data_IF_089234922109
#
_entry.id   IF_089234922109
#
_cell.length_a   1.000
_cell.length_b   1.000
_cell.length_c   1.000
_cell.angle_alpha   90.00
_cell.angle_beta   90.00
_cell.angle_gamma   90.00
#
_symmetry.space_group_name_H-M   'P 1'
#
loop_
_entity.id
_entity.type
_entity.pdbx_description
1 polymer ?
#
# COMPACT_ATOMS: atom_id res chain seq x y z
N UNK A 1 14.84 6.42 -18.88
CA UNK A 1 13.23 5.72 -18.58
C UNK A 1 12.31 6.58 -17.87
N UNK A 2 11.47 7.34 -18.77
CA UNK A 2 10.50 7.95 -18.50
C UNK A 2 9.65 7.44 -17.54
N UNK A 3 10.05 8.35 -16.49
CA UNK A 3 9.00 8.15 -15.38
C UNK A 3 7.76 8.29 -15.44
N UNK A 4 6.67 7.65 -15.81
CA UNK A 4 5.02 7.59 -16.39
C UNK A 4 4.82 7.65 -14.94
N UNK A 5 3.95 9.26 -14.85
CA UNK A 5 3.23 9.81 -13.98
C UNK A 5 1.76 8.57 -13.76
N UNK A 6 1.56 8.06 -14.69
CA UNK A 6 0.37 7.11 -14.86
C UNK A 6 0.79 5.80 -14.04
N UNK A 7 1.87 5.36 -14.25
CA UNK A 7 2.59 4.54 -13.72
C UNK A 7 2.84 4.35 -12.30
N UNK A 8 3.50 5.22 -11.67
CA UNK A 8 3.62 5.48 -10.55
C UNK A 8 2.27 5.73 -9.96
N UNK A 9 1.26 6.07 -10.19
CA UNK A 9 -0.10 6.86 -9.99
C UNK A 9 -0.79 5.29 -9.49
N UNK A 10 -0.39 4.49 -10.53
CA UNK A 10 -1.24 2.92 -10.69
C UNK A 10 -0.33 1.76 -9.44
N UNK A 11 0.94 2.61 -8.97
CA UNK A 11 1.55 1.46 -8.48
C UNK A 11 1.33 2.11 -6.51
N UNK A 12 1.17 3.52 -6.63
CA UNK A 12 0.49 3.61 -5.55
C UNK A 12 -0.91 3.48 -4.94
N UNK A 13 -1.61 3.64 -5.52
CA UNK A 13 -3.20 2.83 -5.99
C UNK A 13 -3.08 1.20 -4.93
N UNK A 14 -2.11 0.97 -6.04
CA UNK A 14 -1.92 -0.96 -5.76
C UNK A 14 -1.34 -1.03 -4.39
N UNK A 15 -0.55 -0.44 -3.94
CA UNK A 15 0.39 -0.22 -2.90
C UNK A 15 -0.41 0.18 -1.65
N UNK A 16 -1.26 1.40 -1.61
CA UNK A 16 -2.72 1.78 -0.69
C UNK A 16 -3.49 0.53 -0.55
N UNK A 17 -3.99 0.18 -1.61
CA UNK A 17 -4.88 -1.15 -1.33
C UNK A 17 -4.37 -2.35 -0.95
N UNK A 18 -2.91 -2.93 -1.20
CA UNK A 18 -2.30 -3.97 -0.77
C UNK A 18 -1.84 -3.55 1.17
N UNK A 19 -1.72 -2.87 1.08
CA UNK A 19 -1.17 -2.45 2.83
C UNK A 19 -2.84 -2.57 3.33
N UNK A 20 -3.90 -2.08 2.65
CA UNK A 20 -5.20 -2.20 3.41
C UNK A 20 -6.24 -3.57 4.03
N UNK A 21 -5.39 -4.46 2.22
CA UNK A 21 -5.51 -5.85 2.05
C UNK A 21 -5.08 -6.83 3.27
N UNK A 22 -3.45 -6.31 3.58
CA UNK A 22 -3.05 -6.94 4.42
C UNK A 22 -3.40 -6.73 5.77
N UNK A 23 -3.68 -5.75 6.27
CA UNK A 23 -4.36 -4.74 7.49
C UNK A 23 -5.67 -5.50 7.64
N UNK A 24 -6.96 -5.56 7.14
CA UNK A 24 -7.98 -6.57 6.72
C UNK A 24 -7.55 -7.83 7.05
N UNK A 25 -6.87 -8.27 6.42
CA UNK A 25 -6.34 -9.86 6.69
C UNK A 25 -6.03 -10.42 8.27
N UNK A 26 -5.41 -9.69 8.38
CA UNK A 26 -4.74 -10.02 9.81
C UNK A 26 -5.84 -9.90 11.01
N UNK A 27 -6.72 -8.88 10.63
CA UNK A 27 -8.54 -8.40 11.21
C UNK A 27 -8.99 -9.88 11.24
N UNK A 28 -9.09 -10.52 10.05
CA UNK A 28 -9.71 -12.05 9.87
C UNK A 28 -8.60 -12.90 10.41
N UNK A 29 -8.03 -12.81 10.70
CA UNK A 29 -7.19 -13.87 11.60
C UNK A 29 -7.18 -13.90 13.05
N UNK A 30 -6.67 -12.35 13.64
CA UNK A 30 -7.21 -12.05 14.64
C UNK A 30 -8.33 -11.22 15.25
N UNK A 31 -9.41 -11.93 15.41
CA UNK A 31 -10.47 -10.83 15.47
C UNK A 31 -10.65 -9.49 17.00
N UNK A 32 -9.69 -10.23 17.29
CA UNK A 32 -9.24 -9.05 18.64
C UNK A 32 -8.47 -8.17 18.12
N UNK A 33 -8.18 -8.03 17.31
CA UNK A 33 -7.31 -6.66 16.61
C UNK A 33 -8.49 -5.98 16.20
N UNK A 34 -8.45 -4.75 17.04
CA UNK A 34 -9.32 -3.71 16.52
C UNK A 34 -8.61 -2.85 15.78
N UNK A 35 -9.04 -3.26 14.35
CA UNK A 35 -8.45 -2.35 13.52
C UNK A 35 -9.42 -0.63 13.58
N UNK A 36 -8.60 -0.14 13.81
CA UNK A 36 -9.04 1.43 13.52
C UNK A 36 -8.97 1.69 12.44
N UNK A 37 -9.44 2.86 11.72
CA UNK A 37 -9.72 3.95 10.56
C UNK A 37 -8.28 4.50 10.49
N UNK A 38 -7.48 4.63 11.69
CA UNK A 38 -6.38 5.32 11.85
C UNK A 38 -5.63 4.17 11.22
N UNK A 39 -5.13 2.87 11.84
CA UNK A 39 -4.18 1.67 11.59
C UNK A 39 -4.62 1.66 10.29
N UNK A 40 -5.52 1.67 9.60
CA UNK A 40 -5.69 1.42 7.98
C UNK A 40 -5.82 2.08 7.13
N UNK A 41 -5.68 3.06 7.13
CA UNK A 41 -4.90 4.86 6.73
C UNK A 41 -3.48 4.64 6.78
N UNK A 42 -2.97 4.17 8.13
CA UNK A 42 -1.35 4.38 8.56
C UNK A 42 -0.91 3.07 7.16
N UNK A 43 -1.80 2.16 7.27
CA UNK A 43 -1.04 0.45 6.50
C UNK A 43 -1.26 0.77 5.12
N UNK A 44 -2.11 2.02 4.84
CA UNK A 44 -2.40 1.94 3.28
C UNK A 44 -1.35 3.45 2.75
N UNK A 45 -0.87 4.28 3.78
CA UNK A 45 0.12 5.04 3.42
C UNK A 45 1.17 4.71 3.38
N UNK A 46 1.60 3.69 4.32
CA UNK A 46 3.17 3.03 4.50
C UNK A 46 2.87 2.06 2.97
N UNK A 47 1.95 1.08 2.59
CA UNK A 47 2.10 0.48 1.09
C UNK A 47 1.77 1.15 0.01
N UNK A 48 1.29 2.43 0.15
CA UNK A 48 1.56 3.39 -0.78
C UNK A 48 3.07 4.44 -1.27
N UNK A 49 3.74 4.35 0.09
CA UNK A 49 5.03 4.66 -0.01
C UNK A 49 5.95 3.96 -0.40
N UNK A 50 5.70 2.84 -0.39
CA UNK A 50 6.62 1.52 -0.30
C UNK A 50 6.61 1.47 -2.17
N UNK A 51 4.96 1.49 -2.51
CA UNK A 51 5.18 1.20 -3.88
C UNK A 51 6.38 2.42 -4.59
N UNK A 52 5.44 3.52 -4.54
CA UNK A 52 6.09 4.49 -4.76
C UNK A 52 7.74 4.29 -4.66
N UNK A 53 8.22 4.09 -4.13
CA UNK A 53 9.60 3.83 -3.89
C UNK A 53 10.27 2.79 -4.13
N UNK A 54 9.60 1.68 -4.77
CA UNK A 54 9.89 0.72 -5.19
C UNK A 54 9.59 0.65 -7.14
N UNK A 55 8.99 1.71 -7.53
CA UNK A 55 8.83 2.26 -8.85
C UNK A 55 9.73 3.15 -9.14
N UNK A 56 9.88 4.59 -8.11
CA UNK A 56 11.63 5.57 -8.35
C UNK A 56 12.93 4.55 -8.39
N UNK A 57 12.45 3.66 -7.47
CA UNK A 57 14.36 2.55 -7.74
C UNK A 57 14.56 1.79 -8.74
N UNK A 58 13.62 1.84 -9.42
CA UNK A 58 13.46 0.87 -10.89
C UNK A 58 13.28 -0.72 -10.51
N UNK A 59 12.79 -0.93 -9.48
CA UNK A 59 12.55 -2.29 -8.60
C UNK A 59 11.56 -3.18 -9.53
N UNK A 60 10.35 -1.80 -10.04
CA UNK A 60 8.65 -2.31 -10.54
C UNK A 60 9.08 -1.90 -11.80
N UNK A 61 9.02 -2.55 -12.67
CA UNK A 61 8.76 -2.07 -14.39
C UNK A 61 7.06 -1.76 -14.99
#
# INVERSE_FOLDING_TARGET
>A
MSLDIIMLTKSVVGGAGLGFALLGGVSMVIPSLNVTTEMAYFCATAGAILAAVLVLKGMVK
#
